data_IF_631086297973
#
_entry.id   IF_631086297973
#
_cell.length_a   1.000
_cell.length_b   1.000
_cell.length_c   1.000
_cell.angle_alpha   90.00
_cell.angle_beta   90.00
_cell.angle_gamma   90.00
#
_symmetry.space_group_name_H-M   'P 1'
#
loop_
_entity.id
_entity.type
_entity.pdbx_description
1 polymer ?
#
# COMPACT_ATOMS: atom_id res chain seq x y z
N UNK A 1 5.15 19.27 12.61
CA UNK A 1 6.23 19.11 11.39
C UNK A 1 5.41 18.41 10.27
N UNK A 2 5.15 18.73 9.21
CA UNK A 2 4.50 17.97 8.18
C UNK A 2 5.58 16.78 7.71
N UNK A 3 5.59 15.48 8.22
CA UNK A 3 6.28 14.22 7.92
C UNK A 3 6.07 13.98 6.38
N UNK A 4 6.76 14.67 5.75
CA UNK A 4 6.74 14.25 4.22
C UNK A 4 7.08 12.72 4.02
N UNK A 5 6.52 11.64 4.22
CA UNK A 5 6.77 10.52 3.53
C UNK A 5 6.96 10.60 2.12
N UNK A 6 8.04 10.24 2.00
CA UNK A 6 8.92 10.15 0.44
C UNK A 6 8.99 8.78 -0.04
N UNK A 7 9.27 8.45 -1.47
CA UNK A 7 9.06 7.16 -1.57
C UNK A 7 10.59 6.89 -1.48
N UNK A 8 11.47 7.29 -1.14
CA UNK A 8 12.72 7.34 -0.43
C UNK A 8 12.88 6.48 0.74
N UNK A 9 11.85 6.63 1.97
CA UNK A 9 11.90 5.96 3.04
C UNK A 9 11.20 4.36 2.66
N UNK A 10 11.24 4.44 2.01
CA UNK A 10 10.23 2.80 1.48
C UNK A 10 11.13 2.07 1.09
N UNK A 11 11.36 0.88 1.24
CA UNK A 11 12.09 -0.03 0.65
C UNK A 11 11.39 -1.32 0.47
N UNK A 12 11.54 -2.29 -0.60
CA UNK A 12 11.14 -4.10 -0.68
C UNK A 12 11.48 -4.52 0.92
N UNK A 13 10.18 -5.16 1.39
CA UNK A 13 10.19 -5.62 2.92
C UNK A 13 9.51 -4.88 3.83
N UNK A 14 9.37 -3.62 3.41
CA UNK A 14 9.10 -2.99 5.13
C UNK A 14 7.76 -2.75 5.26
N UNK A 15 7.37 -2.80 6.63
CA UNK A 15 6.04 -3.02 6.86
C UNK A 15 5.34 -1.54 6.54
N UNK A 16 4.19 -1.81 6.22
CA UNK A 16 3.40 -0.46 5.95
C UNK A 16 1.97 -0.34 6.45
N UNK A 17 1.47 0.40 6.44
CA UNK A 17 -0.26 0.66 6.89
C UNK A 17 -1.13 1.81 6.20
N UNK A 18 -2.04 1.48 5.91
CA UNK A 18 -2.45 2.31 5.11
C UNK A 18 -4.55 2.49 5.82
N UNK A 19 -4.94 3.70 5.60
CA UNK A 19 -6.20 3.72 5.89
C UNK A 19 -7.22 3.72 4.78
N UNK A 20 -8.44 2.45 5.07
CA UNK A 20 -9.24 2.18 3.53
C UNK A 20 -10.40 2.24 4.31
N UNK A 21 -11.26 3.03 4.01
CA UNK A 21 -12.59 3.35 4.59
C UNK A 21 -13.02 2.81 5.89
N UNK A 22 -12.15 3.95 6.56
CA UNK A 22 -11.72 3.91 8.21
C UNK A 22 -11.19 3.03 8.88
N UNK A 23 -10.90 1.72 8.24
CA UNK A 23 -9.72 0.73 8.70
C UNK A 23 -8.44 0.80 8.27
N UNK A 24 -7.29 0.39 9.56
CA UNK A 24 -6.21 0.10 8.91
C UNK A 24 -5.42 -1.07 8.85
N UNK A 25 -5.39 -1.10 7.67
CA UNK A 25 -4.73 -2.16 7.02
C UNK A 25 -3.25 -2.18 6.79
N UNK A 26 -2.38 -3.68 7.02
CA UNK A 26 -1.38 -3.35 7.26
C UNK A 26 -0.61 -4.58 5.66
N UNK A 27 0.57 -4.13 5.49
CA UNK A 27 1.27 -4.85 4.21
C UNK A 27 2.51 -4.76 4.40
N UNK A 28 3.17 -5.28 3.48
CA UNK A 28 4.29 -4.85 3.40
C UNK A 28 4.68 -4.33 2.19
N UNK A 29 5.71 -3.81 1.61
CA UNK A 29 6.40 -2.95 0.55
C UNK A 29 6.75 -4.04 -0.60
N UNK A 30 6.40 -4.58 -1.53
CA UNK A 30 6.98 -5.54 -2.46
C UNK A 30 7.77 -4.77 -3.46
N UNK A 31 7.42 -4.02 -4.09
CA UNK A 31 8.21 -3.33 -4.52
C UNK A 31 8.11 -1.55 -5.23
N UNK A 32 8.66 -0.56 -5.82
CA UNK A 32 8.38 0.73 -5.81
C UNK A 32 7.94 1.02 -7.72
N UNK A 33 6.94 1.22 -7.80
CA UNK A 33 6.36 1.06 -9.39
C UNK A 33 6.57 2.68 -9.99
N UNK A 34 7.35 3.34 -10.46
CA UNK A 34 7.99 4.72 -11.35
C UNK A 34 7.46 4.43 -12.53
N UNK A 35 6.33 3.56 -13.17
CA UNK A 35 5.94 3.60 -14.50
C UNK A 35 5.04 2.59 -14.45
N UNK A 36 3.95 3.22 -15.74
CA UNK A 36 2.99 2.72 -15.47
C UNK A 36 3.02 1.12 -15.70
N UNK A 37 2.12 0.30 -15.16
CA UNK A 37 2.12 -1.04 -15.03
C UNK A 37 0.64 -1.77 -15.25
N UNK A 38 0.37 -2.65 -15.46
CA UNK A 38 -0.83 -3.68 -15.33
C UNK A 38 -0.63 -4.66 -14.59
N UNK A 39 -1.33 -4.62 -13.33
CA UNK A 39 -1.50 -5.73 -13.13
C UNK A 39 -2.98 -6.39 -13.15
N UNK A 40 -3.00 -7.66 -12.96
CA UNK A 40 -4.13 -8.65 -13.79
C UNK A 40 -5.28 -8.37 -13.30
N UNK A 41 -5.72 -7.39 -12.86
CA UNK A 41 -7.17 -6.91 -12.46
C UNK A 41 -7.34 -5.41 -12.20
N UNK A 42 -5.95 -4.73 -12.58
CA UNK A 42 -6.50 -3.17 -12.82
C UNK A 42 -4.88 -2.58 -13.15
N UNK A 43 -5.15 -1.32 -13.83
CA UNK A 43 -3.75 -0.35 -14.34
C UNK A 43 -3.31 0.66 -13.52
N UNK A 44 -2.25 0.70 -13.32
CA UNK A 44 -1.69 1.25 -11.94
C UNK A 44 -0.64 2.44 -12.82
N UNK A 45 -1.18 3.53 -13.19
CA UNK A 45 -0.87 4.58 -13.67
C UNK A 45 0.19 5.73 -12.77
N UNK A 46 1.18 4.62 -12.44
CA UNK A 46 2.54 5.30 -11.71
C UNK A 46 3.61 5.62 -12.61
N UNK A 47 4.11 7.11 -12.74
CA UNK A 47 5.08 7.46 -13.50
C UNK A 47 6.22 8.16 -12.81
N UNK A 48 7.57 8.35 -13.06
CA UNK A 48 8.73 8.83 -13.15
C UNK A 48 8.25 10.24 -12.04
N UNK A 49 7.59 11.12 -12.39
CA UNK A 49 6.93 12.26 -11.06
C UNK A 49 6.16 11.69 -9.89
N UNK A 50 5.20 10.61 -10.10
CA UNK A 50 4.56 10.55 -9.35
C UNK A 50 4.56 8.62 -9.10
N UNK A 51 5.58 8.43 -8.53
CA UNK A 51 5.96 7.11 -8.42
C UNK A 51 4.73 6.24 -7.30
N UNK A 52 4.54 5.28 -7.30
CA UNK A 52 3.58 4.40 -6.31
C UNK A 52 4.49 3.65 -5.85
N UNK A 53 3.91 2.74 -4.18
CA UNK A 53 4.79 1.92 -3.67
C UNK A 53 3.31 0.66 -3.88
N UNK A 54 3.70 -0.34 -4.60
CA UNK A 54 3.64 -1.50 -4.90
C UNK A 54 3.37 -2.13 -3.39
N UNK A 55 2.29 -2.31 -2.75
CA UNK A 55 2.24 -2.93 -1.33
C UNK A 55 1.48 -4.44 -1.35
N UNK A 56 1.66 -5.35 -0.31
CA UNK A 56 0.94 -6.32 -0.66
C UNK A 56 0.76 -6.49 1.00
N UNK A 57 -1.13 -6.60 1.06
CA UNK A 57 -1.95 -6.92 2.40
C UNK A 57 -0.93 -8.24 2.57
N UNK A 58 -0.77 -8.19 3.79
CA UNK A 58 -0.56 -9.78 4.87
C UNK A 58 -2.00 -10.39 5.02
N UNK A 59 -2.82 -9.38 4.76
CA UNK A 59 -4.47 -10.52 6.10
C UNK A 59 -4.80 -11.40 4.21
N UNK A 60 -4.81 -10.50 2.64
CA UNK A 60 -5.49 -11.32 1.94
C UNK A 60 -4.34 -11.86 1.09
N UNK A 61 -2.56 -11.29 1.37
CA UNK A 61 -2.17 -11.46 -0.14
C UNK A 61 -2.23 -11.00 -1.49
N UNK A 62 -2.62 -9.72 -1.32
CA UNK A 62 -3.31 -9.22 -2.78
C UNK A 62 -2.47 -7.91 -2.70
N UNK A 63 -2.05 -7.55 -3.99
CA UNK A 63 -1.14 -6.33 -4.08
C UNK A 63 -1.58 -5.64 -4.72
N UNK A 64 -1.64 -4.05 -4.41
CA UNK A 64 -2.06 -2.47 -4.31
C UNK A 64 -1.08 -1.65 -4.80
N UNK A 65 -1.10 -1.01 -5.37
CA UNK A 65 0.04 0.11 -5.99
C UNK A 65 -0.83 1.32 -4.78
N UNK A 66 -0.16 2.12 -3.94
CA UNK A 66 -0.41 3.05 -3.43
C UNK A 66 0.88 4.35 -3.11
N UNK A 67 0.40 5.46 -3.62
CA UNK A 67 1.17 6.62 -3.19
C UNK A 67 2.05 6.31 -1.75
N UNK A 68 3.21 7.00 -2.02
CA UNK A 68 3.78 7.35 -0.38
C UNK A 68 2.74 8.34 0.76
N UNK A 69 2.75 9.18 -0.09
CA UNK A 69 1.83 10.02 0.87
C UNK A 69 0.73 9.57 1.88
N UNK A 70 -0.08 8.42 0.99
CA UNK A 70 -1.61 7.46 1.74
C UNK A 70 -0.77 6.68 2.33
N UNK A 71 0.60 6.04 2.74
CA UNK A 71 1.05 4.72 3.08
C UNK A 71 1.66 5.44 4.47
N UNK A 72 1.50 4.88 5.68
CA UNK A 72 2.67 4.98 6.69
C UNK A 72 3.38 4.02 6.59
N UNK A 73 4.83 4.39 6.88
CA UNK A 73 5.37 3.07 7.20
C UNK A 73 5.77 2.40 8.58
N UNK A 74 5.50 1.60 9.30
CA UNK A 74 5.63 0.62 10.35
C UNK A 74 7.00 0.24 10.76
N UNK A 75 7.91 1.51 11.10
CA UNK A 75 8.99 1.43 11.67
C UNK A 75 8.54 0.71 13.14
N UNK A 76 9.96 0.61 14.04
CA UNK A 76 9.78 0.01 15.33
C UNK A 76 9.81 1.02 16.19
N UNK A 77 9.04 1.98 15.82
CA UNK A 77 8.32 3.29 16.41
C UNK A 77 7.38 3.42 16.92
N UNK A 78 6.31 2.72 17.53
CA UNK A 78 4.86 3.02 17.51
C UNK A 78 3.99 1.49 18.00
N UNK A 79 4.20 1.45 19.07
CA UNK A 79 3.07 0.21 19.46
C UNK A 79 1.43 1.48 19.26
N UNK A 80 0.73 0.72 19.01
CA UNK A 80 -0.51 1.38 18.84
C UNK A 80 -1.79 0.42 18.00
N UNK A 81 -1.96 -0.77 19.03
CA UNK A 81 -3.17 -1.34 19.32
C UNK A 81 -3.78 -1.09 18.06
N UNK A 82 -4.72 -2.52 17.63
CA UNK A 82 -5.50 -3.22 17.80
C UNK A 82 -6.14 -4.39 16.68
N UNK A 83 -5.91 -5.55 16.82
CA UNK A 83 -6.06 -6.63 16.01
C UNK A 83 -7.42 -7.08 15.81
N UNK A 84 -7.33 -8.05 14.54
CA UNK A 84 -8.62 -8.54 14.20
C UNK A 84 -10.03 -7.94 14.20
N UNK A 85 -10.86 -7.92 12.99
CA UNK A 85 -11.41 -9.40 12.07
C UNK A 85 -12.39 -9.34 10.96
N UNK A 86 -12.04 -9.36 9.72
CA UNK A 86 -13.07 -10.44 9.00
C UNK A 86 -12.85 -9.85 7.37
N UNK A 87 -12.91 -10.91 6.77
CA UNK A 87 -13.21 -10.84 4.83
C UNK A 87 -14.23 -10.02 4.86
N UNK A 88 -13.40 -9.62 3.29
CA UNK A 88 -14.45 -9.76 1.95
C UNK A 88 -14.06 -8.60 1.36
N UNK A 89 -14.12 -8.93 0.03
CA UNK A 89 -14.15 -8.65 -1.34
C UNK A 89 -13.62 -7.12 -1.61
N UNK A 90 -12.65 -7.04 -1.84
CA UNK A 90 -12.80 -6.40 -3.58
C UNK A 90 -11.42 -7.03 -4.37
N UNK A 91 -12.11 -8.22 -5.42
CA UNK A 91 -11.49 -8.21 -6.88
C UNK A 91 -11.43 -6.81 -7.22
N UNK A 92 -10.91 -6.38 -8.18
CA UNK A 92 -10.65 -5.42 -8.70
C UNK A 92 -11.39 -5.83 -10.32
N UNK A 93 -12.86 -5.58 -9.98
CA UNK A 93 -13.71 -6.03 -11.26
C UNK A 93 -13.77 -4.56 -11.83
N UNK A 94 -12.67 -4.06 -13.09
CA UNK A 94 -13.05 -3.19 -13.83
C UNK A 94 -13.03 -4.58 -15.24
N UNK A 95 -14.47 -4.17 -15.19
CA UNK A 95 -15.16 -4.41 -16.79
C UNK A 95 -16.61 -4.90 -16.72
N UNK A 96 -17.59 -4.14 -16.83
CA UNK A 96 -18.21 -4.10 -17.81
C UNK A 96 -19.59 -3.15 -17.18
#
# INVERSE_FOLDING_TARGET
MSEENSIEDFKEGDKVQWNYAGNQIQGTVVDIVDKPMDIKSHHVDASKSDPEVLVKSDKTGKKAAHRPESIQKLDDQGEDENEQKVSESQDQEQEA
#
